data_IF_792606119077
#
_entry.id   IF_792606119077
#
_cell.length_a   1.000
_cell.length_b   1.000
_cell.length_c   1.000
_cell.angle_alpha   90.00
_cell.angle_beta   90.00
_cell.angle_gamma   90.00
#
_symmetry.space_group_name_H-M   'P 1'
#
loop_
_entity.id
_entity.type
_entity.pdbx_description
1 polymer ?
#
# COMPACT_ATOMS: atom_id res chain seq x y z
N UNK A 1 -16.28 6.06 10.21
CA UNK A 1 -15.33 7.08 10.58
C UNK A 1 -15.31 7.83 9.58
N UNK A 2 -16.17 8.95 9.18
CA UNK A 2 -16.25 9.76 7.83
C UNK A 2 -15.00 10.74 8.45
N UNK A 3 -13.59 10.36 7.73
CA UNK A 3 -12.80 10.59 7.21
C UNK A 3 -13.28 12.25 6.09
N UNK A 4 -13.93 13.05 6.55
CA UNK A 4 -13.84 14.23 6.06
C UNK A 4 -13.51 15.39 6.73
N UNK A 5 -12.42 15.12 7.74
CA UNK A 5 -11.90 16.22 8.46
C UNK A 5 -10.51 16.70 7.47
N UNK A 6 -10.93 17.69 6.41
CA UNK A 6 -9.54 18.61 6.00
C UNK A 6 -8.81 18.77 6.99
N UNK A 7 -8.71 19.01 7.94
CA UNK A 7 -7.71 19.36 9.17
C UNK A 7 -6.79 18.26 9.35
N UNK A 8 -7.02 16.73 9.38
CA UNK A 8 -6.08 15.75 9.41
C UNK A 8 -5.52 15.47 8.46
N UNK A 9 -6.46 15.04 7.11
CA UNK A 9 -5.19 15.43 5.98
C UNK A 9 -4.30 16.48 5.78
N UNK A 10 -4.33 17.60 6.32
CA UNK A 10 -3.25 18.77 6.70
C UNK A 10 -2.26 18.07 7.67
N UNK A 11 -2.77 17.87 8.42
CA UNK A 11 -1.53 17.67 9.64
C UNK A 11 -0.24 16.18 9.18
N UNK A 12 -1.09 15.25 7.97
CA UNK A 12 -0.59 14.35 7.88
C UNK A 12 0.40 14.63 6.30
N UNK A 13 -0.04 15.65 5.85
CA UNK A 13 0.99 16.42 4.80
C UNK A 13 1.96 16.81 5.88
N UNK A 14 2.07 17.50 6.67
CA UNK A 14 3.16 18.39 7.37
C UNK A 14 4.07 17.73 7.98
N UNK A 15 3.84 15.69 7.79
CA UNK A 15 4.89 14.71 8.25
C UNK A 15 5.45 14.63 6.99
N UNK A 16 5.24 15.13 5.95
CA UNK A 16 5.58 14.18 4.21
C UNK A 16 6.98 14.42 4.45
N UNK A 17 7.90 13.74 4.04
CA UNK A 17 9.34 14.11 3.94
C UNK A 17 9.32 14.43 2.39
N UNK A 18 10.53 15.50 2.28
CA UNK A 18 10.57 15.86 0.66
C UNK A 18 10.61 15.40 -0.46
N UNK A 19 11.01 13.55 -0.14
CA UNK A 19 10.99 12.55 -0.73
C UNK A 19 10.13 11.85 -1.12
N UNK A 20 9.13 12.39 -0.27
CA UNK A 20 7.39 11.38 -0.43
C UNK A 20 7.19 12.07 -1.63
N UNK A 21 6.24 11.20 -2.24
CA UNK A 21 5.69 11.83 -3.84
C UNK A 21 4.29 11.24 -4.14
N UNK A 22 3.65 12.04 -4.41
CA UNK A 22 2.47 11.00 -4.92
C UNK A 22 2.16 11.31 -6.42
N UNK A 23 1.55 10.34 -6.80
CA UNK A 23 1.48 10.92 -8.76
C UNK A 23 0.69 9.91 -9.53
N UNK A 24 -0.24 10.55 -10.33
CA UNK A 24 -1.18 10.17 -10.81
C UNK A 24 -0.71 9.90 -12.17
N UNK A 25 -1.35 8.85 -12.66
CA UNK A 25 -1.13 7.95 -14.14
C UNK A 25 -2.01 7.98 -14.53
N UNK A 26 -2.11 8.56 -15.65
CA UNK A 26 -2.85 9.49 -16.71
C UNK A 26 -3.73 8.25 -17.52
N UNK A 27 -5.16 8.78 -17.69
CA UNK A 27 -5.58 8.14 -19.04
C UNK A 27 -6.06 9.21 -20.10
N UNK A 28 -6.15 8.14 -21.29
CA UNK A 28 -6.34 8.82 -22.37
C UNK A 28 -6.77 10.42 -22.25
N UNK A 29 -7.66 10.89 -21.85
CA UNK A 29 -8.29 11.92 -21.37
C UNK A 29 -7.67 12.33 -20.46
N UNK A 30 -7.18 12.56 -19.58
CA UNK A 30 -5.89 12.72 -18.84
C UNK A 30 -4.80 13.76 -19.67
N UNK A 31 -4.18 12.36 -20.68
CA UNK A 31 -2.96 12.63 -21.28
C UNK A 31 -3.70 14.24 -22.43
N UNK A 32 -4.75 13.72 -22.60
CA UNK A 32 -5.50 15.14 -23.97
C UNK A 32 -5.08 16.73 -22.76
N UNK A 33 -6.22 16.20 -21.36
CA UNK A 33 -6.20 17.47 -20.72
C UNK A 33 -4.83 17.91 -20.23
N UNK A 34 -3.71 17.36 -19.59
CA UNK A 34 -2.50 17.78 -19.44
C UNK A 34 -1.47 17.75 -20.49
N UNK A 35 -1.60 17.44 -21.61
CA UNK A 35 -0.50 17.56 -22.48
C UNK A 35 0.32 18.92 -22.58
N UNK A 36 0.17 19.71 -21.99
CA UNK A 36 0.53 21.41 -21.86
C UNK A 36 1.74 21.02 -20.91
N UNK A 37 1.33 20.33 -20.32
CA UNK A 37 2.00 20.31 -18.62
C UNK A 37 2.88 19.37 -18.48
N UNK A 38 3.09 18.13 -19.10
CA UNK A 38 3.89 17.36 -19.51
C UNK A 38 5.44 17.68 -20.13
N UNK A 39 6.61 16.90 -19.44
CA UNK A 39 7.91 16.91 -20.31
C UNK A 39 7.78 16.82 -21.77
N UNK A 40 8.30 17.66 -22.33
CA UNK A 40 8.51 17.80 -23.98
C UNK A 40 8.65 16.42 -24.48
N UNK A 41 9.73 15.35 -23.93
CA UNK A 41 9.83 14.26 -24.49
C UNK A 41 8.74 13.01 -24.16
N UNK A 42 7.62 13.66 -23.76
CA UNK A 42 6.59 13.11 -23.45
C UNK A 42 5.14 13.46 -23.97
N UNK A 43 5.26 14.33 -24.89
CA UNK A 43 4.18 15.30 -25.83
C UNK A 43 3.54 14.57 -26.78
N UNK A 44 2.02 14.88 -27.00
CA UNK A 44 1.82 14.94 -28.74
C UNK A 44 1.50 13.18 -29.10
N UNK A 45 2.31 12.18 -28.16
CA UNK A 45 2.15 10.53 -28.77
C UNK A 45 1.43 9.89 -27.60
N UNK A 46 0.42 9.62 -27.33
CA UNK A 46 0.19 9.27 -26.31
C UNK A 46 0.33 7.48 -26.67
N UNK A 47 1.49 7.08 -25.67
CA UNK A 47 1.19 5.35 -25.47
C UNK A 47 1.17 5.15 -24.56
N UNK A 48 -0.22 4.21 -24.52
CA UNK A 48 -0.66 3.31 -23.52
C UNK A 48 -0.22 2.51 -22.71
N UNK A 49 1.57 2.19 -22.91
CA UNK A 49 2.52 1.18 -22.65
C UNK A 49 3.41 1.76 -21.83
N UNK A 50 3.84 3.64 -21.44
CA UNK A 50 4.48 4.12 -21.09
C UNK A 50 4.06 5.57 -20.88
N UNK A 51 2.37 5.65 -20.09
CA UNK A 51 1.49 6.82 -20.15
C UNK A 51 3.05 7.73 -18.89
N UNK A 52 3.07 8.65 -19.19
CA UNK A 52 4.05 9.68 -18.28
C UNK A 52 2.74 9.91 -16.81
N UNK A 53 3.28 9.47 -15.35
CA UNK A 53 2.49 10.19 -14.27
C UNK A 53 2.61 11.27 -14.03
N UNK A 54 1.98 12.18 -13.93
CA UNK A 54 1.97 13.74 -12.92
C UNK A 54 2.78 13.26 -11.77
N UNK A 55 3.73 14.09 -11.46
CA UNK A 55 4.54 13.70 -10.25
C UNK A 55 4.49 14.91 -9.23
N UNK A 56 3.85 15.04 -7.86
CA UNK A 56 3.89 16.10 -7.07
C UNK A 56 4.49 15.44 -5.55
N UNK A 57 5.46 15.72 -5.37
CA UNK A 57 6.28 16.17 -3.78
C UNK A 57 5.07 16.33 -3.02
N UNK A 58 5.03 15.56 -2.12
CA UNK A 58 3.95 15.78 -0.89
C UNK A 58 4.06 16.99 0.11
N UNK A 59 5.56 17.22 0.56
CA UNK A 59 6.04 18.70 1.34
C UNK A 59 5.07 19.50 0.69
N UNK A 60 4.25 20.49 1.44
CA UNK A 60 3.97 21.72 0.68
C UNK A 60 2.59 21.95 0.17
N UNK A 61 1.85 22.60 -0.69
CA UNK A 61 1.75 23.00 -1.05
C UNK A 61 0.25 22.04 -1.78
N UNK A 62 1.03 20.85 -1.62
CA UNK A 62 0.22 19.49 -2.43
C UNK A 62 -0.91 18.98 -1.88
N UNK A 63 -1.20 19.37 -0.62
CA UNK A 63 -2.56 19.39 0.26
C UNK A 63 -3.26 19.71 -0.95
N UNK A 64 -3.45 21.19 -1.57
CA UNK A 64 -4.56 21.39 -1.93
C UNK A 64 -5.09 20.21 -3.32
N UNK A 65 -4.16 19.54 -3.81
CA UNK A 65 -4.66 19.07 -5.26
C UNK A 65 -4.93 17.38 -4.27
N UNK A 66 -4.80 17.29 -3.58
CA UNK A 66 -5.33 15.87 -2.63
C UNK A 66 -6.38 15.91 -2.22
N UNK A 67 -7.06 17.39 -2.28
CA UNK A 67 -8.26 17.99 -1.61
C UNK A 67 -9.49 18.07 -2.94
N UNK A 68 -8.48 17.85 -3.67
CA UNK A 68 -9.44 17.92 -5.31
C UNK A 68 -9.24 16.53 -6.15
N UNK A 69 -8.56 15.48 -5.27
CA UNK A 69 -8.49 14.59 -5.84
C UNK A 69 -9.55 13.89 -6.49
N UNK A 70 -11.02 13.93 -6.02
CA UNK A 70 -12.23 13.38 -7.04
C UNK A 70 -12.59 14.32 -8.51
N UNK A 71 -11.70 15.09 -8.55
CA UNK A 71 -11.97 15.80 -9.86
C UNK A 71 -11.14 15.14 -10.96
N UNK A 72 -10.00 14.98 -10.18
CA UNK A 72 -9.02 14.10 -11.37
C UNK A 72 -9.29 12.48 -11.40
N UNK A 73 -9.85 11.71 -10.61
CA UNK A 73 -10.26 10.38 -11.06
C UNK A 73 -10.87 10.63 -12.13
N UNK A 74 -11.46 11.05 -13.19
CA UNK A 74 -12.00 10.77 -14.11
C UNK A 74 -10.80 11.29 -15.40
N UNK A 75 -9.17 11.51 -15.14
CA UNK A 75 -8.32 11.93 -15.69
C UNK A 75 -7.64 10.63 -15.56
N UNK A 76 -7.75 9.47 -14.46
CA UNK A 76 -6.53 8.81 -13.58
C UNK A 76 -6.88 7.38 -14.52
N UNK A 77 -5.85 6.63 -14.67
CA UNK A 77 -6.11 5.21 -14.71
C UNK A 77 -5.31 4.35 -13.43
N UNK A 78 -4.57 5.60 -12.26
CA UNK A 78 -3.92 5.29 -11.44
C UNK A 78 -3.26 6.21 -10.66
N UNK A 79 -3.10 5.30 -9.02
CA UNK A 79 -2.20 6.70 -8.26
C UNK A 79 -0.85 6.09 -7.58
N UNK A 80 -0.16 6.54 -7.64
CA UNK A 80 1.05 5.95 -6.86
C UNK A 80 1.83 6.97 -5.85
N UNK A 81 1.56 6.07 -4.25
CA UNK A 81 2.07 6.67 -2.74
C UNK A 81 3.06 6.56 -2.75
N UNK A 82 4.45 7.17 -2.70
CA UNK A 82 5.62 6.36 -2.36
C UNK A 82 6.47 7.30 -1.11
N UNK A 83 6.52 6.59 -0.08
CA UNK A 83 6.41 7.16 1.50
C UNK A 83 7.84 6.61 1.49
N UNK A 84 8.71 7.62 2.15
CA UNK A 84 10.45 7.14 2.93
C UNK A 84 10.27 7.23 4.49
N UNK A 85 10.04 6.20 5.24
CA UNK A 85 10.13 6.04 6.74
C UNK A 85 8.95 6.19 7.35
N UNK A 86 8.13 5.34 6.60
CA UNK A 86 6.80 5.41 6.57
C UNK A 86 6.13 5.49 7.98
N UNK A 87 5.55 6.84 7.92
CA UNK A 87 4.29 6.46 9.31
C UNK A 87 3.26 7.47 9.24
N UNK A 88 2.54 7.33 10.03
CA UNK A 88 1.06 8.53 10.46
C UNK A 88 0.75 8.88 9.02
N UNK A 89 0.90 8.26 7.95
CA UNK A 89 0.29 8.38 6.35
C UNK A 89 -1.25 7.37 6.26
N UNK A 90 -1.24 6.75 7.13
CA UNK A 90 -2.57 5.80 6.99
C UNK A 90 -4.15 6.54 6.91
N UNK A 91 -4.50 8.15 7.34
CA UNK A 91 -5.57 8.50 6.86
C UNK A 91 -5.32 8.72 5.42
N UNK A 92 -4.35 9.04 4.88
CA UNK A 92 -4.04 9.19 3.28
C UNK A 92 -4.30 7.95 2.79
N UNK A 93 -4.00 6.87 2.84
CA UNK A 93 -3.37 5.94 2.35
C UNK A 93 -5.46 5.40 2.19
N UNK A 94 -5.94 5.52 3.21
CA UNK A 94 -7.28 5.28 3.49
C UNK A 94 -8.57 6.29 3.02
N UNK A 95 -8.20 7.79 3.16
CA UNK A 95 -8.63 8.87 1.89
C UNK A 95 -8.18 8.12 0.28
N UNK A 96 -7.35 7.71 -0.15
CA UNK A 96 -7.15 7.68 -1.16
C UNK A 96 -8.53 6.51 -1.56
N UNK A 97 -8.22 5.42 -0.75
CA UNK A 97 -8.62 4.36 -1.20
C UNK A 97 -10.50 4.26 -1.13
N UNK A 98 -10.92 5.57 -0.02
CA UNK A 98 -12.28 5.12 -0.69
C UNK A 98 -12.97 6.09 -1.62
N UNK A 99 -11.85 7.28 -1.62
CA UNK A 99 -12.09 8.20 -3.00
C UNK A 99 -12.60 7.48 -4.39
N UNK A 100 -10.99 6.49 -4.45
CA UNK A 100 -11.22 5.93 -5.45
C UNK A 100 -12.55 4.60 -5.83
N UNK A 101 -12.74 3.83 -4.38
CA UNK A 101 -13.93 3.12 -4.77
C UNK A 101 -15.18 4.00 -4.72
N UNK A 102 -15.34 5.12 -4.35
CA UNK A 102 -16.46 5.50 -4.79
C UNK A 102 -16.97 6.38 -5.80
N UNK A 103 -15.38 6.60 -6.38
CA UNK A 103 -15.39 7.16 -8.06
C UNK A 103 -15.88 5.65 -8.94
N UNK A 104 -15.54 4.72 -8.53
CA UNK A 104 -15.89 3.48 -9.30
C UNK A 104 -17.01 2.76 -9.05
N UNK A 105 -17.91 3.49 -7.96
CA UNK A 105 -18.96 3.12 -7.32
C UNK A 105 -19.53 1.32 -6.70
N UNK A 106 -17.85 1.24 -5.67
CA UNK A 106 -17.65 0.27 -4.97
C UNK A 106 -17.22 0.57 -3.49
N UNK A 107 -18.14 1.35 -3.07
CA UNK A 107 -18.03 1.68 -1.41
C UNK A 107 -18.68 1.15 -0.62
N UNK A 108 -19.19 -0.10 -1.43
CA UNK A 108 -19.81 -1.28 -0.27
C UNK A 108 -18.46 -2.57 -0.13
N UNK A 109 -17.58 -2.38 -0.65
CA UNK A 109 -16.34 -2.93 -0.25
C UNK A 109 -15.95 -2.82 1.64
N UNK A 110 -16.83 -3.29 2.04
CA UNK A 110 -16.31 -2.89 3.82
C UNK A 110 -14.89 -3.63 3.92
N UNK A 111 -14.28 -3.42 4.61
CA UNK A 111 -12.74 -3.53 5.38
C UNK A 111 -11.49 -3.97 4.69
N UNK A 112 -11.45 -3.23 3.12
CA UNK A 112 -10.51 -3.27 1.87
C UNK A 112 -9.08 -2.28 2.91
N UNK A 113 -9.68 -1.49 3.37
CA UNK A 113 -8.98 -0.24 4.34
C UNK A 113 -7.97 -1.44 4.94
N UNK A 114 -8.71 -2.21 5.89
CA UNK A 114 -8.07 -3.24 7.03
C UNK A 114 -7.02 -3.83 6.05
N UNK A 115 -7.15 -4.38 5.17
CA UNK A 115 -6.23 -5.15 4.53
C UNK A 115 -5.25 -4.35 3.83
N UNK A 116 -4.97 -3.47 3.14
CA UNK A 116 -3.99 -2.47 2.68
C UNK A 116 -3.42 -1.98 3.87
N UNK A 117 -3.91 -1.72 4.69
CA UNK A 117 -3.14 -1.26 6.18
C UNK A 117 -2.38 -2.07 6.62
N UNK A 118 -2.61 -3.25 6.64
CA UNK A 118 -2.26 -4.70 7.60
C UNK A 118 -1.18 -5.00 6.11
N UNK A 119 -1.35 -4.65 4.78
CA UNK A 119 0.20 -4.98 4.03
C UNK A 119 1.10 -3.78 3.91
N UNK A 120 0.79 -2.13 3.88
CA UNK A 120 1.57 -1.36 4.32
C UNK A 120 2.45 -1.90 5.61
N UNK A 121 1.63 -2.16 6.60
CA UNK A 121 2.64 -2.36 7.56
C UNK A 121 3.70 -3.42 8.15
N UNK A 122 3.47 -4.81 7.28
CA UNK A 122 4.60 -5.66 6.75
C UNK A 122 5.22 -4.93 5.96
N UNK A 123 5.22 -4.30 4.95
CA UNK A 123 6.43 -3.07 4.07
C UNK A 123 6.74 -2.41 4.55
N UNK A 124 6.73 -2.12 6.00
CA UNK A 124 7.25 -1.00 6.58
C UNK A 124 8.08 -1.83 7.87
N UNK A 125 7.50 -2.77 8.79
CA UNK A 125 8.46 -3.96 9.63
C UNK A 125 9.77 -4.28 8.51
N UNK A 126 9.26 -4.87 7.44
CA UNK A 126 10.33 -5.26 6.55
C UNK A 126 11.58 -4.25 6.48
N UNK A 127 11.00 -3.01 6.47
CA UNK A 127 12.27 -1.91 6.23
C UNK A 127 12.52 -1.37 7.51
N UNK A 128 12.08 -1.69 8.52
CA UNK A 128 12.55 -1.42 9.70
C UNK A 128 13.58 -2.02 10.42
N UNK A 129 13.20 -3.92 10.44
CA UNK A 129 14.28 -4.89 10.35
C UNK A 129 15.59 -4.79 10.05
N UNK A 130 15.24 -4.41 8.47
CA UNK A 130 16.68 -4.30 7.68
C UNK A 130 17.42 -3.29 8.09
N UNK A 131 16.90 -1.88 8.30
CA UNK A 131 17.77 -0.85 8.80
C UNK A 131 18.44 -0.67 10.12
N UNK A 132 17.64 -1.94 11.07
CA UNK A 132 18.31 -1.78 12.31
C UNK A 132 19.52 -2.72 12.45
N UNK A 133 19.28 -3.77 11.17
CA UNK A 133 20.41 -4.94 10.87
C UNK A 133 21.39 -4.16 10.44
N UNK A 134 21.16 -3.34 9.56
CA UNK A 134 22.33 -2.32 8.58
C UNK A 134 23.28 -1.90 9.73
N UNK A 135 22.60 -1.15 10.98
CA UNK A 135 23.68 -0.61 12.13
C UNK A 135 24.15 -1.52 13.43
N UNK A 136 23.78 -3.06 12.68
CA UNK A 136 24.72 -4.26 13.50
C UNK A 136 23.72 -3.61 15.34
N UNK A 137 22.68 -2.81 15.16
CA UNK A 137 22.28 -2.74 17.01
C UNK A 137 21.78 -4.29 16.94
N UNK A 138 21.69 -4.60 17.76
CA UNK A 138 21.53 -5.78 19.15
C UNK A 138 19.93 -6.01 19.02
N UNK A 139 19.15 -6.53 18.58
CA UNK A 139 17.60 -6.19 19.09
C UNK A 139 17.37 -7.15 19.89
N UNK A 140 16.22 -7.28 21.13
CA UNK A 140 16.40 -7.88 21.92
C UNK A 140 15.10 -8.58 21.75
N UNK A 141 14.88 -10.03 22.05
CA UNK A 141 13.99 -11.46 22.10
C UNK A 141 12.69 -10.61 21.68
N UNK A 142 12.26 -9.20 21.83
CA UNK A 142 11.25 -8.83 21.45
C UNK A 142 11.53 -8.00 20.64
N UNK A 143 11.74 -8.01 19.30
CA UNK A 143 11.84 -6.84 18.59
C UNK A 143 10.80 -6.41 17.69
N UNK A 144 9.63 -6.17 17.92
CA UNK A 144 8.28 -5.18 18.02
C UNK A 144 8.54 -4.07 19.12
N UNK A 145 8.81 -4.49 20.12
CA UNK A 145 8.57 -3.36 21.54
C UNK A 145 9.50 -2.37 21.24
N UNK A 146 10.92 -2.88 20.71
CA UNK A 146 11.74 -2.53 20.71
C UNK A 146 11.48 -1.16 19.73
N UNK A 147 10.81 -1.66 18.22
CA UNK A 147 10.33 -0.70 16.94
C UNK A 147 9.15 0.03 17.24
N UNK A 148 8.43 0.00 18.51
CA UNK A 148 7.50 0.73 19.24
C UNK A 148 7.83 1.46 19.66
N UNK A 149 9.03 1.22 20.51
CA UNK A 149 9.66 2.21 22.13
C UNK A 149 10.74 3.25 21.26
N UNK A 150 11.47 2.73 20.20
CA UNK A 150 12.35 3.94 19.60
C UNK A 150 11.54 4.59 17.69
N UNK A 151 10.26 4.66 17.94
CA UNK A 151 9.67 4.67 17.03
C UNK A 151 10.37 5.75 15.64
N UNK A 152 10.74 6.60 16.33
CA UNK A 152 10.83 7.86 16.22
C UNK A 152 12.78 7.85 14.98
N UNK A 153 13.46 7.02 15.78
CA UNK A 153 14.63 7.04 15.68
C UNK A 153 14.75 5.75 14.41
N UNK A 154 13.93 4.66 14.51
CA UNK A 154 13.86 3.74 13.22
C UNK A 154 13.30 4.41 12.14
N UNK A 155 12.27 5.01 12.29
CA UNK A 155 11.96 6.02 11.19
C UNK A 155 12.94 6.71 10.65
N UNK A 156 13.96 7.54 11.34
CA UNK A 156 15.17 8.48 11.07
C UNK A 156 15.76 7.77 10.12
N UNK A 157 16.45 7.02 10.70
CA UNK A 157 17.33 5.39 10.52
C UNK A 157 16.49 5.08 8.72
N UNK A 158 15.46 4.72 8.58
CA UNK A 158 14.78 4.69 7.22
C UNK A 158 15.42 5.25 6.18
N UNK A 159 14.80 7.00 6.67
CA UNK A 159 14.99 7.77 5.84
C UNK A 159 16.39 8.31 5.12
N UNK A 160 17.47 7.84 5.86
CA UNK A 160 18.80 7.75 5.83
C UNK A 160 19.07 6.57 5.24
N UNK A 161 18.77 5.60 5.33
CA UNK A 161 19.17 4.49 4.27
C UNK A 161 18.16 3.87 3.66
N UNK A 162 17.28 5.28 3.02
CA UNK A 162 16.54 5.47 1.61
C UNK A 162 15.62 3.97 1.57
N UNK A 163 15.02 3.59 2.94
CA UNK A 163 14.23 2.91 2.83
C UNK A 163 12.84 3.28 2.22
N UNK A 164 11.93 3.01 1.52
CA UNK A 164 10.77 3.30 0.94
C UNK A 164 9.45 2.28 0.78
N UNK A 165 8.25 2.44 1.05
CA UNK A 165 6.73 1.66 0.77
C UNK A 165 6.27 2.48 -0.45
N UNK A 166 6.18 1.71 -1.16
CA UNK A 166 5.18 2.15 -2.51
C UNK A 166 3.76 1.58 -2.53
N UNK A 167 2.61 2.50 -2.66
CA UNK A 167 1.57 1.89 -2.51
C UNK A 167 0.96 2.54 -3.89
N UNK A 168 0.02 1.44 -4.94
CA UNK A 168 -0.08 2.05 -6.00
C UNK A 168 -1.54 1.18 -6.42
N UNK A 169 -2.23 1.97 -6.88
CA UNK A 169 -3.99 1.53 -6.97
C UNK A 169 -3.55 1.54 -8.41
N UNK A 170 -4.55 0.82 -9.73
CA UNK A 170 -5.03 0.47 -10.50
C UNK A 170 -6.35 0.31 -10.25
N UNK A 171 -7.40 0.92 -11.25
CA UNK A 171 -8.95 1.05 -10.88
C UNK A 171 -9.44 1.01 -12.39
N UNK A 172 -10.18 0.48 -12.53
CA UNK A 172 -11.24 0.85 -13.59
C UNK A 172 -12.81 0.38 -12.86
N UNK A 173 -14.14 0.83 -13.42
CA UNK A 173 -15.09 -0.21 -13.04
C UNK A 173 -15.43 -1.76 -13.08
N UNK A 174 -14.76 -2.36 -14.08
CA UNK A 174 -14.60 -3.68 -13.86
C UNK A 174 -13.14 -4.48 -12.57
N UNK A 175 -12.47 -3.57 -12.22
CA UNK A 175 -11.02 -4.27 -11.65
C UNK A 175 -10.53 -2.96 -10.45
N UNK A 176 -10.08 -3.21 -9.31
CA UNK A 176 -9.59 -2.78 -8.39
C UNK A 176 -8.24 -3.23 -7.96
N UNK A 177 -7.48 -2.94 -8.44
CA UNK A 177 -5.95 -3.52 -7.61
C UNK A 177 -4.96 -2.50 -7.16
N UNK A 178 -4.76 -3.30 -6.06
CA UNK A 178 -3.73 -2.80 -4.99
C UNK A 178 -2.24 -3.21 -5.03
N UNK A 179 -1.09 -2.48 -5.19
CA UNK A 179 0.12 -3.25 -5.46
C UNK A 179 0.62 -2.40 -3.87
N UNK A 180 1.20 -2.87 -3.19
CA UNK A 180 2.20 -2.60 -2.37
C UNK A 180 3.17 -3.55 -2.22
N UNK A 181 4.30 -2.09 -1.94
CA UNK A 181 6.64 -2.65 -2.48
C UNK A 181 7.34 -1.76 -1.60
N UNK A 182 7.95 -2.33 -1.15
CA UNK A 182 9.41 -1.59 -0.37
C UNK A 182 10.74 -2.26 -1.04
N UNK A 183 11.49 -1.80 -0.48
CA UNK A 183 12.82 -1.99 -1.00
C UNK A 183 13.52 -3.24 0.25
N UNK A 184 13.72 -3.81 0.35
CA UNK A 184 14.01 -4.51 1.33
C UNK A 184 13.22 -6.56 0.51
N UNK A 185 14.68 -6.99 0.21
CA UNK A 185 13.92 -8.48 -0.31
C UNK A 185 13.62 -9.40 0.55
N UNK A 186 12.47 -10.27 0.51
CA UNK A 186 12.37 -11.40 1.17
C UNK A 186 13.60 -12.34 0.47
N UNK A 187 13.97 -13.29 1.31
CA UNK A 187 14.98 -14.75 1.10
C UNK A 187 13.48 -15.46 0.63
N UNK A 188 14.48 -16.26 -0.85
CA UNK A 188 13.28 -17.00 -1.00
C UNK A 188 12.31 -18.13 -0.49
N UNK A 189 13.41 -18.56 0.71
CA UNK A 189 12.78 -19.53 1.57
C UNK A 189 11.37 -18.72 2.56
N UNK A 190 11.79 -17.65 2.77
CA UNK A 190 10.71 -16.79 3.42
C UNK A 190 9.59 -16.51 2.62
N UNK A 191 10.07 -15.97 1.59
CA UNK A 191 9.03 -15.71 0.69
C UNK A 191 7.58 -17.27 0.35
N UNK A 192 8.60 -18.49 0.09
CA UNK A 192 7.96 -19.72 0.15
C UNK A 192 6.68 -19.68 0.95
N UNK A 193 7.68 -19.97 2.43
CA UNK A 193 6.77 -19.77 3.47
C UNK A 193 5.50 -18.94 3.31
N UNK A 194 5.59 -17.86 3.06
CA UNK A 194 4.61 -16.42 3.51
C UNK A 194 3.28 -16.74 2.27
N UNK A 195 3.70 -17.67 1.03
CA UNK A 195 3.02 -17.68 -0.17
C UNK A 195 1.69 -19.07 0.41
N UNK A 196 2.75 -20.12 1.25
CA UNK A 196 2.13 -21.45 1.89
C UNK A 196 1.18 -20.59 2.84
N UNK A 197 1.55 -20.35 3.66
CA UNK A 197 0.49 -19.67 4.63
C UNK A 197 -0.81 -18.89 4.33
N UNK A 198 -0.60 -17.71 2.93
CA UNK A 198 -1.56 -17.57 2.39
C UNK A 198 -2.56 -18.20 1.59
N UNK A 199 -2.25 -19.48 1.42
CA UNK A 199 -2.87 -20.11 0.85
C UNK A 199 -3.66 -21.55 1.41
N UNK A 200 -2.82 -21.50 2.69
CA UNK A 200 -3.19 -22.49 3.90
C UNK A 200 -5.10 -22.28 4.09
N UNK A 201 -5.91 -23.61 4.62
CA UNK A 201 -7.10 -23.74 4.45
C UNK A 201 -7.43 -23.47 6.21
N UNK A 202 -8.86 -22.56 6.36
CA UNK A 202 -8.57 -21.91 7.61
C UNK A 202 -8.77 -22.99 8.59
N UNK A 203 -9.84 -24.23 8.52
CA UNK A 203 -9.89 -25.19 8.67
C UNK A 203 -8.52 -25.94 10.25
N UNK A 204 -7.62 -25.86 9.05
CA UNK A 204 -6.36 -26.49 9.28
C UNK A 204 -5.73 -26.27 10.50
N UNK A 205 -5.81 -24.76 10.83
CA UNK A 205 -4.54 -23.37 11.32
C UNK A 205 -5.45 -23.54 12.61
N UNK A 206 -6.67 -23.44 12.71
CA UNK A 206 -7.78 -23.44 13.95
C UNK A 206 -7.73 -24.37 14.80
N UNK A 207 -7.31 -25.80 14.29
CA UNK A 207 -7.22 -26.75 14.97
C UNK A 207 -5.87 -27.14 15.59
N UNK A 208 -4.75 -26.23 15.27
CA UNK A 208 -3.46 -26.19 15.98
C UNK A 208 -2.83 -24.76 16.85
N UNK A 209 -4.08 -23.90 17.22
CA UNK A 209 -4.21 -23.01 18.40
C UNK A 209 -4.21 -23.58 19.45
N UNK A 210 -3.72 -24.10 20.32
CA UNK A 210 -3.51 -23.87 21.93
C UNK A 210 -3.18 -22.62 22.11
N UNK A 211 -3.99 -22.26 23.38
CA UNK A 211 -3.68 -20.97 24.21
C UNK A 211 -2.34 -20.97 24.08
N UNK A 212 -1.30 -21.87 24.60
CA UNK A 212 -0.10 -21.62 25.26
C UNK A 212 0.96 -21.21 23.70
N UNK A 213 0.48 -21.41 22.34
CA UNK A 213 1.17 -20.95 21.58
C UNK A 213 0.95 -19.72 20.61
N UNK A 214 0.08 -19.29 21.18
CA UNK A 214 -0.46 -17.47 20.61
C UNK A 214 0.71 -16.58 20.25
N UNK A 215 1.84 -16.54 21.76
CA UNK A 215 2.32 -15.13 21.68
C UNK A 215 3.85 -15.67 20.32
N UNK A 216 4.13 -16.79 20.15
CA UNK A 216 5.62 -17.06 19.31
C UNK A 216 4.90 -16.99 17.63
N UNK A 217 3.64 -17.37 17.74
CA UNK A 217 3.01 -17.38 16.16
C UNK A 217 2.20 -15.96 15.82
N UNK A 218 1.99 -15.22 16.72
CA UNK A 218 1.21 -13.84 16.81
C UNK A 218 1.94 -12.94 15.67
N UNK A 219 3.19 -13.05 15.42
CA UNK A 219 3.86 -11.56 14.83
C UNK A 219 3.26 -11.75 13.20
N UNK A 220 3.12 -13.30 13.02
CA UNK A 220 3.45 -13.33 11.51
C UNK A 220 1.93 -14.06 10.72
N UNK A 221 0.94 -14.43 11.16
CA UNK A 221 -0.25 -15.10 10.67
C UNK A 221 -1.48 -14.23 10.82
N UNK A 222 -1.77 -13.82 11.73
CA UNK A 222 -2.95 -12.48 11.87
C UNK A 222 -3.12 -11.54 10.34
N UNK A 223 -2.21 -10.87 9.88
CA UNK A 223 -2.38 -9.88 8.52
C UNK A 223 -2.86 -10.97 7.50
N UNK A 224 -2.19 -12.33 7.33
CA UNK A 224 -2.63 -13.42 6.22
C UNK A 224 -4.04 -13.89 6.80
N UNK A 225 -4.69 -14.16 7.55
CA UNK A 225 -5.30 -13.91 8.14
C UNK A 225 -6.56 -13.16 7.98
N UNK A 226 -6.42 -11.96 7.92
CA UNK A 226 -7.41 -11.15 7.56
C UNK A 226 -7.47 -11.07 5.99
N UNK A 227 -6.35 -11.06 5.46
CA UNK A 227 -6.68 -11.69 3.86
C UNK A 227 -7.52 -12.21 3.27
N UNK A 228 -7.17 -13.68 3.84
CA UNK A 228 -8.25 -15.13 4.00
C UNK A 228 -9.49 -14.53 3.88
N UNK A 229 -10.18 -14.04 5.35
CA UNK A 229 -11.39 -13.75 5.92
C UNK A 229 -11.94 -12.99 4.92
N UNK A 230 -10.91 -11.18 4.65
CA UNK A 230 -11.58 -10.64 3.34
C UNK A 230 -12.19 -11.50 1.71
N UNK A 231 -11.19 -12.26 1.44
CA UNK A 231 -10.98 -12.86 0.34
C UNK A 231 -12.40 -13.71 0.05
N UNK A 232 -13.40 -14.43 1.46
CA UNK A 232 -14.01 -14.99 1.94
C UNK A 232 -15.12 -14.43 1.60
N UNK A 233 -15.16 -13.49 2.62
CA UNK A 233 -16.53 -11.86 1.73
C UNK A 233 -16.29 -11.58 1.11
N UNK A 234 -15.70 -11.02 0.00
CA UNK A 234 -15.46 -11.05 -1.39
C UNK A 234 -16.25 -12.10 -2.55
N UNK A 235 -15.87 -13.20 -1.91
CA UNK A 235 -16.05 -14.40 -2.97
C UNK A 235 -17.95 -14.55 -2.40
N UNK A 236 -18.61 -14.02 -1.20
CA UNK A 236 -20.00 -13.50 -0.95
C UNK A 236 -20.80 -12.58 -2.01
N UNK A 237 -19.36 -11.62 -2.57
CA UNK A 237 -20.29 -10.61 -3.45
C UNK A 237 -19.98 -11.23 -4.58
N UNK A 238 -19.44 -12.02 -4.82
CA UNK A 238 -19.06 -12.32 -6.29
C UNK A 238 -18.50 -11.60 -6.93
N UNK A 239 -17.21 -11.38 -5.71
CA UNK A 239 -15.80 -10.39 -6.82
C UNK A 239 -14.78 -11.52 -6.74
N UNK A 240 -14.19 -11.75 -7.67
CA UNK A 240 -13.31 -12.14 -7.74
C UNK A 240 -11.87 -11.91 -7.06
N UNK A 241 -11.28 -12.75 -6.35
CA UNK A 241 -9.91 -12.02 -5.42
C UNK A 241 -8.65 -12.53 -5.76
N UNK A 242 -7.63 -12.16 -6.03
CA UNK A 242 -6.46 -12.34 -6.36
C UNK A 242 -5.18 -11.76 -5.44
N UNK A 243 -4.58 -12.99 -4.49
CA UNK A 243 -3.55 -11.77 -3.57
C UNK A 243 -2.43 -12.99 -4.42
N UNK A 244 -1.32 -12.07 -4.17
CA UNK A 244 0.39 -12.10 -4.40
C UNK A 244 0.97 -11.83 -3.68
N UNK A 245 1.84 -12.81 -3.08
CA UNK A 245 3.60 -11.80 -2.92
C UNK A 245 4.53 -12.82 -4.02
N UNK A 246 5.53 -11.93 -4.30
CA UNK A 246 6.92 -12.29 -5.07
C UNK A 246 7.77 -10.86 -4.66
N UNK A 247 8.97 -11.49 -4.91
CA UNK A 247 10.10 -10.61 -4.79
C UNK A 247 10.81 -10.45 -6.52
N UNK A 248 11.44 -8.98 -6.35
CA UNK A 248 12.72 -8.99 -7.86
C UNK A 248 13.85 -9.03 -7.43
N UNK A 249 14.45 -8.21 -8.12
CA UNK A 249 15.44 -7.97 -7.71
C UNK A 249 16.13 -7.06 -7.19
N UNK A 250 14.46 -5.88 -6.95
CA UNK A 250 15.14 -4.59 -6.26
C UNK A 250 14.12 -4.40 -5.48
N UNK A 251 12.77 -5.10 -4.85
CA UNK A 251 11.69 -4.99 -4.34
C UNK A 251 10.82 -6.25 -3.95
N UNK A 252 10.05 -6.31 -3.15
CA UNK A 252 9.02 -7.08 -2.73
C UNK A 252 7.71 -6.37 -2.50
N UNK A 253 6.62 -7.10 -3.08
CA UNK A 253 5.55 -6.84 -3.24
C UNK A 253 4.91 -8.11 -3.25
N UNK A 254 3.42 -7.25 -2.17
CA UNK A 254 1.95 -7.51 -1.98
C UNK A 254 1.19 -7.20 -3.30
N UNK A 255 0.11 -7.41 -4.07
CA UNK A 255 -1.19 -7.53 -4.81
C UNK A 255 -1.94 -8.04 -4.27
N UNK A 256 -3.16 -6.99 -3.85
CA UNK A 256 -4.23 -7.67 -3.96
C UNK A 256 -5.67 -7.14 -5.08
N UNK A 257 -6.59 -8.03 -5.74
CA UNK A 257 -6.69 -7.51 -6.98
C UNK A 257 -8.04 -7.92 -6.60
N UNK A 258 -8.99 -7.32 -7.56
CA UNK A 258 -10.72 -7.59 -6.94
C UNK A 258 -10.77 -7.63 -8.36
N UNK A 259 -11.87 -8.59 -9.15
CA UNK A 259 -12.46 -8.04 -10.26
C UNK A 259 -14.23 -8.05 -9.79
N UNK A 260 -15.08 -6.86 -10.25
CA UNK A 260 -15.92 -7.24 -10.45
C UNK A 260 -16.91 -7.94 -11.35
N UNK A 261 -16.97 -8.26 -12.38
CA UNK A 261 -17.14 -9.02 -13.71
C UNK A 261 -16.40 -10.26 -13.30
N UNK A 262 -17.04 -11.00 -13.54
CA UNK A 262 -16.61 -12.58 -14.12
C UNK A 262 -16.01 -12.51 -15.68
N UNK A 263 -14.88 -12.97 -15.43
CA UNK A 263 -14.58 -13.05 -17.09
C UNK A 263 -15.29 -14.41 -17.73
#
# INVERSE_FOLDING_TARGET
MELDNVEDLTKVLDLATPKDTFSIILNKLGFIKFNSVLPPDKRDNYDPSNIPNLYMNLSGKTSKTLLELEKLLIYTKGINLKLYGPHDQRILIEYVTNKILDFIGKSDIVHINNVIMELVDNAEKANFFDAIKSEKIDLPLDEVDFIVKNRKDVVNLCVIKNKWVNISWKFSKDIFKVEISNNTLLEQEKAKILREKATADITSIVDGFSEEDMDDKLGAGLGLYFIKFFTDDMKSKDIETIFRIYSTDKATYSTLTLFFERF
#
